data_IF_169801247349
#
_entry.id   IF_169801247349
#
_cell.length_a   1.000
_cell.length_b   1.000
_cell.length_c   1.000
_cell.angle_alpha   90.00
_cell.angle_beta   90.00
_cell.angle_gamma   90.00
#
_symmetry.space_group_name_H-M   'P 1'
#
loop_
_entity.id
_entity.type
_entity.pdbx_description
1 polymer ?
#
# COMPACT_ATOMS: atom_id res chain seq x y z
N UNK A 1 -23.02 3.26 26.86
CA UNK A 1 -22.76 3.57 28.35
C UNK A 1 -21.67 2.39 29.21
N UNK A 2 -22.89 1.67 29.52
CA UNK A 2 -21.99 0.46 30.58
C UNK A 2 -21.00 -0.19 29.80
N UNK A 3 -20.61 -0.30 29.01
CA UNK A 3 -19.34 -0.82 28.70
C UNK A 3 -18.15 -0.39 28.87
N UNK A 4 -18.66 1.16 28.82
CA UNK A 4 -17.34 2.13 28.86
C UNK A 4 -17.18 2.50 30.49
N UNK A 5 -17.93 2.64 30.89
CA UNK A 5 -18.21 2.44 32.53
C UNK A 5 -17.23 1.00 33.13
N UNK A 6 -17.95 0.14 32.84
CA UNK A 6 -17.47 -1.18 32.96
C UNK A 6 -15.42 -1.04 33.25
N UNK A 7 -15.47 -0.60 31.64
CA UNK A 7 -13.81 -0.41 31.31
C UNK A 7 -13.07 0.54 31.99
N UNK A 8 -13.61 1.79 32.17
CA UNK A 8 -13.19 2.87 33.17
C UNK A 8 -12.98 2.55 34.22
N UNK A 9 -14.29 2.24 35.27
CA UNK A 9 -13.91 1.37 36.45
C UNK A 9 -12.94 0.47 36.53
N UNK A 10 -12.69 -0.49 35.25
CA UNK A 10 -11.87 -1.39 35.78
C UNK A 10 -10.15 -0.96 35.75
N UNK A 11 -10.11 -0.06 34.78
CA UNK A 11 -8.91 0.42 34.46
C UNK A 11 -8.47 1.58 35.28
N UNK A 12 -9.25 2.37 36.00
CA UNK A 12 -8.94 3.45 36.34
C UNK A 12 -8.96 5.09 35.63
N UNK A 13 -8.32 5.95 36.21
CA UNK A 13 -8.59 7.39 35.43
C UNK A 13 -7.30 7.93 34.68
N UNK A 14 -5.93 7.08 34.64
CA UNK A 14 -4.46 7.08 34.32
C UNK A 14 -4.62 6.29 32.60
N UNK A 15 -5.37 5.53 32.64
CA UNK A 15 -5.64 4.15 31.75
C UNK A 15 -6.37 4.78 30.58
N UNK A 16 -5.37 5.27 29.32
CA UNK A 16 -5.33 5.69 27.97
C UNK A 16 -6.93 5.30 27.74
N UNK A 17 -8.44 5.07 27.49
CA UNK A 17 -9.46 4.70 27.06
C UNK A 17 -9.78 5.64 25.88
N UNK A 18 -10.15 4.69 24.32
CA UNK A 18 -10.49 5.36 23.51
C UNK A 18 -11.41 4.70 22.71
N UNK A 19 -12.52 5.34 21.97
CA UNK A 19 -13.62 4.52 21.12
C UNK A 19 -13.09 5.09 19.59
N UNK A 20 -13.29 4.12 18.95
CA UNK A 20 -13.37 3.91 17.57
C UNK A 20 -15.14 3.74 17.07
N UNK A 21 -15.32 5.04 16.11
CA UNK A 21 -16.73 4.84 15.88
C UNK A 21 -16.95 5.39 14.79
N UNK A 22 -17.96 4.41 13.92
CA UNK A 22 -18.89 5.30 12.23
C UNK A 22 -19.69 6.23 13.29
N UNK A 23 -19.27 7.50 13.02
CA UNK A 23 -19.58 9.07 13.07
C UNK A 23 -21.15 9.09 12.29
N UNK A 24 -21.03 8.64 10.73
CA UNK A 24 -21.60 8.67 9.38
C UNK A 24 -21.58 7.55 8.85
N UNK A 25 -22.70 6.80 9.07
CA UNK A 25 -22.42 5.15 8.33
C UNK A 25 -22.75 5.31 7.06
N UNK A 26 -23.20 6.56 6.34
CA UNK A 26 -23.41 6.88 5.00
C UNK A 26 -24.47 5.36 4.64
N UNK A 27 -25.30 5.25 5.27
CA UNK A 27 -26.50 4.47 4.83
C UNK A 27 -27.85 5.42 5.24
N UNK A 28 -29.04 4.68 4.20
CA UNK A 28 -30.15 5.31 5.11
C UNK A 28 -30.82 4.92 6.16
N UNK A 29 -30.98 3.62 6.66
CA UNK A 29 -30.62 3.10 7.84
C UNK A 29 -30.05 3.10 8.68
N UNK A 30 -29.23 4.02 8.32
CA UNK A 30 -27.64 3.87 9.79
C UNK A 30 -27.73 5.24 10.28
N UNK A 31 -26.59 5.30 11.10
CA UNK A 31 -26.09 6.44 12.14
C UNK A 31 -26.00 7.90 10.59
N UNK A 32 -26.76 8.84 10.67
CA UNK A 32 -26.54 9.68 10.09
C UNK A 32 -25.49 10.65 10.94
N UNK A 33 -25.15 11.57 10.35
CA UNK A 33 -23.58 12.41 10.87
C UNK A 33 -24.62 13.28 12.16
N UNK A 34 -25.59 13.54 12.02
CA UNK A 34 -26.39 14.61 13.58
C UNK A 34 -26.99 13.52 14.14
N UNK A 35 -27.22 12.03 14.17
CA UNK A 35 -27.24 11.24 15.46
C UNK A 35 -26.28 10.98 16.23
N UNK A 36 -25.11 10.78 15.03
CA UNK A 36 -23.88 10.14 15.44
C UNK A 36 -23.06 11.33 16.31
N UNK A 37 -23.41 12.22 15.79
CA UNK A 37 -22.62 13.43 16.76
C UNK A 37 -23.02 13.49 18.48
N UNK A 38 -24.95 13.16 18.29
CA UNK A 38 -25.48 13.39 19.35
C UNK A 38 -24.76 12.57 20.01
N UNK A 39 -24.51 11.39 19.81
CA UNK A 39 -23.85 9.77 20.63
C UNK A 39 -23.08 10.10 21.17
N UNK A 40 -21.83 10.96 20.40
CA UNK A 40 -20.10 10.80 20.77
C UNK A 40 -20.64 12.21 22.00
N UNK A 41 -21.37 13.48 21.40
CA UNK A 41 -21.66 14.39 22.90
C UNK A 41 -21.89 13.52 23.97
N UNK A 42 -22.82 12.48 23.95
CA UNK A 42 -23.69 11.64 24.92
C UNK A 42 -21.89 11.01 25.47
N UNK A 43 -21.15 10.17 24.97
CA UNK A 43 -20.23 9.43 25.15
C UNK A 43 -19.47 10.35 25.79
N UNK A 44 -18.89 11.58 25.09
CA UNK A 44 -18.20 12.71 25.89
C UNK A 44 -18.88 13.78 27.10
N UNK A 45 -19.62 13.01 27.49
CA UNK A 45 -20.40 13.62 28.38
C UNK A 45 -19.89 13.04 29.65
N UNK A 46 -19.59 11.92 29.62
CA UNK A 46 -18.96 11.33 31.14
C UNK A 46 -17.39 10.58 30.91
N UNK A 47 -16.53 11.17 31.93
CA UNK A 47 -14.85 10.91 31.74
C UNK A 47 -14.28 9.57 31.44
N UNK A 48 -14.96 9.23 30.13
CA UNK A 48 -14.93 7.27 30.09
C UNK A 48 -13.93 7.53 28.96
N UNK A 49 -13.86 8.25 28.04
CA UNK A 49 -12.78 8.27 27.26
C UNK A 49 -11.80 9.13 26.87
N UNK A 50 -10.69 9.18 26.70
CA UNK A 50 -9.63 10.21 26.11
C UNK A 50 -9.99 10.38 24.68
N UNK A 51 -10.07 9.68 23.47
CA UNK A 51 -9.59 9.68 22.32
C UNK A 51 -10.97 9.46 21.56
N UNK A 52 -11.62 9.65 20.62
CA UNK A 52 -12.41 9.38 19.57
C UNK A 52 -11.42 9.24 18.13
N UNK A 53 -11.46 7.61 17.63
CA UNK A 53 -10.96 7.65 16.14
C UNK A 53 -11.96 7.91 15.28
N UNK A 54 -12.56 8.40 14.39
CA UNK A 54 -13.67 8.86 13.84
C UNK A 54 -13.68 7.96 12.10
N UNK A 55 -14.52 7.44 12.24
CA UNK A 55 -14.97 6.56 11.07
C UNK A 55 -16.04 7.09 10.17
N UNK A 56 -16.25 6.85 9.00
CA UNK A 56 -17.27 7.38 8.25
C UNK A 56 -17.34 6.20 6.81
N UNK A 57 -18.66 6.12 6.91
CA UNK A 57 -18.70 4.73 5.98
C UNK A 57 -19.07 3.05 7.31
N UNK A 58 -19.17 2.32 6.54
CA UNK A 58 -19.83 1.24 6.74
C UNK A 58 -19.43 -0.09 5.81
N UNK A 59 -19.34 -0.99 5.97
CA UNK A 59 -18.80 -2.33 6.16
C UNK A 59 -19.92 -3.52 5.76
N UNK A 60 -21.30 -2.95 4.82
CA UNK A 60 -22.01 -4.40 4.42
C UNK A 60 -21.93 -4.68 3.19
N UNK A 61 -21.03 -4.44 2.59
CA UNK A 61 -20.41 -5.08 1.18
C UNK A 61 -19.15 -4.69 1.00
N UNK A 62 -18.62 -5.32 -0.24
CA UNK A 62 -17.08 -4.67 -0.46
C UNK A 62 -17.44 -3.12 -0.93
N UNK A 63 -18.33 -2.77 -1.75
CA UNK A 63 -17.86 -1.34 -2.31
C UNK A 63 -18.12 -0.46 -1.03
N UNK A 64 -19.19 -0.68 0.13
CA UNK A 64 -19.24 0.07 1.26
C UNK A 64 -17.92 0.31 2.00
N UNK A 65 -17.33 -1.15 2.20
CA UNK A 65 -15.72 -1.08 2.67
C UNK A 65 -14.84 -0.03 2.04
N UNK A 66 -15.02 -0.60 0.64
CA UNK A 66 -13.74 0.67 -0.29
C UNK A 66 -13.87 1.95 0.53
N UNK A 67 -15.26 2.43 0.87
CA UNK A 67 -15.00 3.68 0.67
C UNK A 67 -14.60 4.44 1.65
N UNK A 68 -14.77 3.35 3.04
CA UNK A 68 -14.08 3.10 4.37
C UNK A 68 -12.22 2.94 4.44
N UNK A 69 -12.35 2.03 3.67
CA UNK A 69 -10.66 1.51 3.06
C UNK A 69 -10.28 1.67 1.64
N UNK A 70 -9.80 3.13 1.42
CA UNK A 70 -10.11 3.45 -0.18
C UNK A 70 -8.69 2.68 -0.48
N UNK A 71 -9.00 2.23 -1.58
CA UNK A 71 -8.16 1.13 -2.72
C UNK A 71 -7.22 2.15 -3.47
N UNK A 72 -6.31 1.43 -4.03
CA UNK A 72 -5.22 2.29 -5.26
C UNK A 72 -6.56 2.84 -6.21
N UNK A 73 -5.85 4.29 -6.87
CA UNK A 73 -6.61 5.31 -7.86
C UNK A 73 -7.91 5.52 -6.92
N UNK A 74 -8.22 5.52 -5.84
CA UNK A 74 -9.27 6.18 -5.62
C UNK A 74 -8.63 7.87 -4.58
N UNK A 75 -9.07 8.48 -4.28
CA UNK A 75 -9.06 10.10 -3.69
C UNK A 75 -8.03 9.90 -2.37
N UNK A 76 -6.97 10.55 -1.74
CA UNK A 76 -6.35 10.36 -1.04
C UNK A 76 -7.24 10.82 0.71
N UNK A 77 -7.29 10.53 1.04
CA UNK A 77 -8.06 11.47 2.64
C UNK A 77 -9.48 11.57 2.69
N UNK A 78 -9.92 10.87 1.78
CA UNK A 78 -11.48 11.44 1.23
C UNK A 78 -12.30 11.82 2.40
N UNK A 79 -11.66 11.46 3.92
CA UNK A 79 -13.18 11.94 5.35
C UNK A 79 -12.46 12.95 6.07
N UNK A 80 -11.27 13.23 5.49
CA UNK A 80 -10.44 14.05 6.44
C UNK A 80 -11.03 15.40 7.05
N UNK A 81 -11.82 15.52 6.09
CA UNK A 81 -12.60 17.29 6.05
C UNK A 81 -13.95 16.90 6.90
N UNK A 82 -14.17 15.59 7.19
CA UNK A 82 -15.17 15.11 7.48
C UNK A 82 -15.01 15.14 9.05
N UNK A 83 -13.78 14.19 9.18
CA UNK A 83 -13.14 14.43 10.66
C UNK A 83 -12.99 15.76 11.00
N UNK A 84 -12.37 16.58 10.15
CA UNK A 84 -12.39 18.11 10.76
C UNK A 84 -13.51 18.76 11.43
N UNK A 85 -15.03 18.42 10.81
CA UNK A 85 -16.08 18.98 11.09
C UNK A 85 -16.53 18.27 12.77
N UNK A 86 -15.70 16.94 12.54
CA UNK A 86 -16.36 16.48 14.09
C UNK A 86 -15.86 16.62 15.18
N UNK A 87 -14.31 17.34 14.90
CA UNK A 87 -13.12 17.82 15.54
C UNK A 87 -14.10 19.23 16.07
N UNK A 88 -14.34 19.70 15.49
CA UNK A 88 -14.92 21.44 15.43
C UNK A 88 -15.87 21.20 16.60
N UNK A 89 -16.98 20.60 16.29
CA UNK A 89 -18.17 20.07 17.11
C UNK A 89 -17.73 20.04 18.60
N UNK A 90 -16.69 19.10 18.87
CA UNK A 90 -16.35 18.56 19.98
C UNK A 90 -15.43 19.39 20.71
N UNK A 91 -15.05 20.46 20.05
CA UNK A 91 -14.18 21.56 20.86
C UNK A 91 -15.19 22.82 21.91
N UNK A 92 -16.46 22.62 21.07
CA UNK A 92 -17.18 23.56 22.25
C UNK A 92 -18.01 22.76 22.67
N UNK A 93 -17.32 21.49 23.37
CA UNK A 93 -17.46 20.72 24.52
C UNK A 93 -16.92 20.97 25.97
N UNK A 94 -15.54 21.45 25.53
CA UNK A 94 -14.70 22.02 26.32
C UNK A 94 -13.73 20.37 27.34
N UNK A 95 -14.25 19.78 26.96
CA UNK A 95 -13.86 18.32 27.32
C UNK A 95 -12.24 17.76 26.69
N UNK A 96 -11.89 18.40 25.76
CA UNK A 96 -10.29 17.95 25.44
C UNK A 96 -10.21 17.09 24.93
N UNK A 97 -11.27 16.33 24.19
CA UNK A 97 -11.07 14.82 23.85
C UNK A 97 -9.95 14.94 22.67
N UNK A 98 -8.99 14.37 22.32
CA UNK A 98 -8.31 13.86 21.11
C UNK A 98 -9.62 12.89 20.13
N UNK A 99 -9.41 13.88 18.78
CA UNK A 99 -9.91 13.19 17.73
C UNK A 99 -8.75 12.43 16.89
N UNK A 100 -8.83 11.37 16.54
CA UNK A 100 -8.11 10.66 15.60
C UNK A 100 -8.57 10.21 14.26
N UNK A 101 -8.29 9.48 13.31
CA UNK A 101 -8.54 9.96 11.86
C UNK A 101 -7.67 9.00 11.44
N UNK A 102 -8.44 8.16 10.27
CA UNK A 102 -7.61 7.35 9.37
C UNK A 102 -8.38 7.15 8.25
N UNK A 103 -7.91 7.25 6.77
CA UNK A 103 -8.78 7.01 5.54
C UNK A 103 -7.75 6.62 4.34
N UNK A 104 -6.69 6.32 3.95
CA UNK A 104 -5.92 6.87 2.68
C UNK A 104 -4.68 7.75 2.70
N UNK A 105 -4.56 7.92 4.34
CA UNK A 105 -3.63 9.44 4.47
C UNK A 105 -1.87 7.80 4.59
N UNK A 106 -1.51 7.89 3.36
CA UNK A 106 0.05 6.98 2.90
C UNK A 106 1.28 7.68 2.87
N UNK A 107 0.82 9.01 3.04
CA UNK A 107 2.27 10.14 3.15
C UNK A 107 2.15 10.81 4.41
N UNK A 108 3.90 11.49 4.88
CA UNK A 108 3.87 12.18 6.05
C UNK A 108 3.50 13.53 5.90
N UNK A 109 3.56 14.29 4.20
CA UNK A 109 2.68 15.89 4.27
C UNK A 109 1.48 15.57 4.42
N UNK A 110 0.52 14.78 4.18
CA UNK A 110 -0.97 14.98 4.10
C UNK A 110 -0.88 14.59 5.61
N UNK A 111 -0.45 13.89 6.67
CA UNK A 111 -0.92 13.61 7.84
C UNK A 111 -0.33 14.91 8.49
N UNK A 112 1.02 15.50 7.86
CA UNK A 112 1.01 16.85 8.76
C UNK A 112 -0.03 18.05 8.47
N UNK A 113 -0.25 17.95 7.19
CA UNK A 113 -1.60 18.97 6.86
C UNK A 113 -2.59 18.67 7.54
N UNK A 114 -2.81 17.48 7.56
CA UNK A 114 -4.12 16.91 8.10
C UNK A 114 -4.42 17.69 9.86
N UNK A 115 -2.83 17.68 11.13
CA UNK A 115 -2.64 18.27 11.98
C UNK A 115 -2.58 19.61 12.06
N UNK A 116 -1.81 20.24 10.96
CA UNK A 116 -1.64 21.62 11.21
C UNK A 116 -3.17 22.49 10.76
N UNK A 117 -3.68 22.25 10.18
CA UNK A 117 -4.81 22.76 9.92
C UNK A 117 -5.87 22.42 10.61
N UNK A 118 -5.42 21.70 11.91
CA UNK A 118 -6.73 21.55 13.33
C UNK A 118 -7.51 20.50 12.66
N UNK A 119 -7.84 19.85 12.10
CA UNK A 119 -8.99 19.00 11.56
C UNK A 119 -8.28 17.58 12.35
N UNK A 120 -7.78 17.31 13.12
CA UNK A 120 -7.48 16.01 14.03
C UNK A 120 -6.18 16.40 14.72
N UNK A 121 -6.34 15.74 16.11
CA UNK A 121 -4.89 15.64 17.06
C UNK A 121 -4.39 14.24 16.73
N UNK A 122 -4.45 13.32 15.69
CA UNK A 122 -3.54 12.47 15.58
C UNK A 122 -4.12 11.79 14.20
N UNK A 123 -3.54 11.35 13.27
CA UNK A 123 -3.32 10.86 12.49
C UNK A 123 -3.06 8.93 12.36
N UNK A 124 -4.09 8.26 12.27
CA UNK A 124 -3.85 6.59 12.07
C UNK A 124 -2.99 6.24 10.99
N UNK A 125 -2.25 5.39 10.83
CA UNK A 125 -1.67 4.85 9.37
C UNK A 125 -1.13 3.45 8.87
N UNK A 126 -2.56 2.39 9.05
CA UNK A 126 -2.18 1.55 9.63
C UNK A 126 -1.24 0.53 8.38
N UNK A 127 -1.64 0.49 6.77
CA UNK A 127 -1.40 0.68 6.08
C UNK A 127 0.55 0.93 5.27
N UNK A 128 0.42 2.21 6.05
CA UNK A 128 2.01 2.66 5.92
C UNK A 128 2.86 2.07 6.94
N UNK A 129 2.64 2.03 7.98
CA UNK A 129 3.20 1.03 9.04
C UNK A 129 3.18 -0.21 8.49
N UNK A 130 2.12 -0.72 7.91
CA UNK A 130 3.35 -2.15 7.49
C UNK A 130 4.09 -1.94 6.44
N UNK A 131 3.67 -0.99 5.27
CA UNK A 131 5.01 -0.83 3.99
C UNK A 131 5.95 -0.26 4.64
N UNK A 132 6.39 0.45 5.65
CA UNK A 132 7.53 1.32 6.41
C UNK A 132 7.24 1.10 7.49
N UNK A 133 7.69 0.17 8.54
CA UNK A 133 7.72 0.36 10.16
C UNK A 133 8.12 0.67 10.80
N UNK A 134 9.54 1.64 9.96
CA UNK A 134 10.38 2.45 10.74
C UNK A 134 9.64 3.39 10.38
N UNK A 135 8.75 4.28 9.84
CA UNK A 135 7.86 5.67 9.25
C UNK A 135 8.31 7.05 10.09
N UNK A 136 7.93 6.49 11.80
CA UNK A 136 8.14 7.60 12.75
C UNK A 136 9.82 7.70 13.06
N UNK A 137 10.55 6.19 12.97
CA UNK A 137 11.90 6.63 13.19
C UNK A 137 12.96 7.34 11.58
N UNK A 138 12.30 7.21 10.54
CA UNK A 138 12.73 7.99 9.60
C UNK A 138 12.59 9.12 9.74
N UNK A 139 11.19 9.70 10.12
CA UNK A 139 10.88 11.21 10.56
C UNK A 139 11.63 12.16 11.33
N UNK A 140 11.76 11.41 12.58
CA UNK A 140 12.70 11.65 13.79
C UNK A 140 14.10 11.85 12.89
N UNK A 141 14.79 10.94 12.63
CA UNK A 141 15.65 10.87 11.33
C UNK A 141 16.11 11.97 10.52
N UNK A 142 14.90 12.76 9.67
CA UNK A 142 15.03 13.96 8.83
C UNK A 142 15.16 12.81 7.16
N UNK A 143 14.89 11.69 7.45
CA UNK A 143 15.41 11.19 6.18
C UNK A 143 13.79 10.79 5.65
N UNK A 144 13.02 11.02 5.28
CA UNK A 144 11.68 11.18 5.20
C UNK A 144 11.57 10.15 3.72
N UNK A 145 12.09 11.24 3.24
CA UNK A 145 12.34 10.90 1.18
C UNK A 145 12.81 8.89 1.50
N UNK A 146 13.09 8.08 1.89
CA UNK A 146 13.28 6.91 2.17
C UNK A 146 12.52 6.27 2.84
N UNK A 147 10.81 6.80 2.48
CA UNK A 147 9.93 5.92 3.45
C UNK A 147 9.18 5.12 2.24
N UNK A 148 9.04 3.90 2.47
CA UNK A 148 8.77 2.90 1.63
C UNK A 148 6.25 3.18 1.45
N UNK A 149 6.49 3.94 0.59
CA UNK A 149 4.98 4.21 0.31
C UNK A 149 4.12 3.25 0.48
N UNK A 150 3.20 3.43 1.13
CA UNK A 150 2.02 2.25 0.35
C UNK A 150 1.21 2.71 -0.22
N UNK A 151 1.06 1.90 -1.75
CA UNK A 151 0.66 2.20 -2.90
C UNK A 151 -1.07 1.74 -2.49
N UNK A 152 -1.71 1.63 -1.80
CA UNK A 152 -2.91 1.27 -1.45
C UNK A 152 -3.76 -0.05 -2.40
N UNK A 153 -2.23 -0.82 -2.69
CA UNK A 153 -3.27 -2.23 -3.40
C UNK A 153 -3.81 -3.56 -2.90
N UNK A 154 -4.25 -2.96 -1.59
CA UNK A 154 -4.99 -4.20 -0.89
C UNK A 154 -4.46 -5.32 -0.89
N UNK A 155 -3.48 -6.04 -1.21
CA UNK A 155 -3.08 -7.03 -1.05
C UNK A 155 -2.85 -7.43 1.11
N UNK A 156 -2.84 -6.66 1.21
CA UNK A 156 -3.26 -7.08 2.99
C UNK A 156 -4.06 -7.56 3.24
N UNK A 157 -6.07 -6.78 2.87
CA UNK A 157 -6.45 -7.05 3.35
C UNK A 157 -7.23 -8.25 2.89
N UNK A 158 -7.04 -8.49 1.34
CA UNK A 158 -7.51 -9.29 0.48
C UNK A 158 -6.87 -10.60 1.25
N UNK A 159 -5.55 -10.94 1.70
CA UNK A 159 -4.45 -11.96 2.22
C UNK A 159 -5.39 -11.99 3.87
N UNK A 160 -6.19 -11.28 4.35
CA UNK A 160 -6.27 -11.65 5.93
C UNK A 160 -8.09 -12.56 5.39
N UNK A 161 -8.68 -12.19 4.77
CA UNK A 161 -10.08 -12.68 4.29
C UNK A 161 -10.13 -13.81 3.47
N UNK A 162 -8.84 -14.20 2.72
CA UNK A 162 -8.67 -14.78 2.07
C UNK A 162 -7.86 -16.29 2.36
N UNK A 163 -6.92 -15.84 2.88
CA UNK A 163 -5.57 -16.47 3.34
C UNK A 163 -5.43 -16.70 4.99
N UNK A 164 -5.73 -15.94 6.09
CA UNK A 164 -5.82 -16.00 7.31
C UNK A 164 -4.72 -15.04 7.56
N UNK A 165 -3.70 -14.36 7.29
CA UNK A 165 -2.72 -13.42 7.36
C UNK A 165 -2.68 -12.02 6.67
N UNK A 166 -1.65 -11.05 7.25
CA UNK A 166 -1.62 -9.50 6.54
C UNK A 166 -0.10 -9.69 6.62
N UNK A 167 0.00 -9.60 4.52
CA UNK A 167 1.40 -9.42 4.18
C UNK A 167 1.46 -8.27 3.15
N UNK A 168 2.26 -7.41 3.20
CA UNK A 168 2.87 -6.48 1.92
C UNK A 168 2.91 -6.93 1.05
N UNK A 169 2.55 -6.26 -0.37
CA UNK A 169 3.02 -6.31 -1.46
C UNK A 169 4.44 -5.82 -1.39
N UNK A 170 4.48 -4.68 -1.02
CA UNK A 170 5.55 -3.70 -0.93
C UNK A 170 6.42 -4.18 -0.04
N UNK A 171 6.21 -4.20 0.93
CA UNK A 171 6.96 -4.84 2.06
C UNK A 171 6.94 -6.42 2.49
N UNK A 172 8.00 -7.38 1.91
CA UNK A 172 8.33 -8.60 2.00
C UNK A 172 8.39 -9.04 3.63
N UNK A 173 8.91 -8.56 4.49
CA UNK A 173 9.04 -8.35 5.60
C UNK A 173 8.00 -8.22 6.47
N UNK A 174 6.60 -7.92 5.86
CA UNK A 174 5.48 -7.40 7.12
C UNK A 174 4.70 -8.89 7.27
N UNK A 175 4.33 -9.57 8.01
CA UNK A 175 4.01 -10.72 8.03
C UNK A 175 5.01 -11.88 8.73
N UNK A 176 6.30 -11.54 8.42
CA UNK A 176 7.05 -12.82 9.05
C UNK A 176 8.56 -11.76 9.42
N UNK A 177 8.29 -11.55 10.11
CA UNK A 177 9.38 -10.54 10.96
C UNK A 177 10.37 -11.61 11.74
N UNK A 178 9.88 -12.54 12.13
CA UNK A 178 10.64 -13.51 12.91
C UNK A 178 11.56 -13.93 12.21
N UNK A 179 11.80 -14.06 10.75
CA UNK A 179 12.21 -14.92 9.82
C UNK A 179 12.98 -14.17 8.71
N UNK A 180 12.58 -13.14 9.04
CA UNK A 180 12.51 -11.92 7.81
C UNK A 180 12.73 -10.66 8.49
N UNK A 181 13.90 -10.11 9.39
CA UNK A 181 14.03 -8.82 9.45
C UNK A 181 13.64 -7.53 8.59
N UNK A 182 13.12 -6.44 9.38
CA UNK A 182 13.31 -5.09 8.50
C UNK A 182 15.07 -4.61 8.01
N UNK A 183 15.65 -5.09 9.31
CA UNK A 183 17.23 -4.61 9.25
C UNK A 183 17.53 -5.73 8.51
N UNK A 184 18.27 -5.62 7.28
CA UNK A 184 19.65 -6.53 6.49
C UNK A 184 20.87 -5.96 6.92
N UNK A 185 21.32 -7.11 7.45
CA UNK A 185 23.10 -7.36 8.46
C UNK A 185 23.68 -7.13 6.81
N UNK A 186 25.02 -6.91 7.00
CA UNK A 186 25.73 -6.75 6.05
C UNK A 186 26.30 -8.28 5.91
N UNK A 187 26.71 -8.72 4.57
CA UNK A 187 27.17 -9.74 4.49
C UNK A 187 29.01 -10.14 4.84
N UNK A 188 29.14 -11.25 5.73
CA UNK A 188 30.51 -11.46 6.02
C UNK A 188 31.92 -11.35 5.21
N UNK A 189 31.04 -11.78 3.83
CA UNK A 189 31.85 -12.07 2.28
C UNK A 189 31.24 -11.23 1.16
N UNK A 190 31.99 -10.34 0.58
CA UNK A 190 31.48 -9.51 -0.22
C UNK A 190 31.50 -10.20 -1.57
N UNK A 191 30.52 -10.34 -2.13
CA UNK A 191 30.43 -10.96 -3.38
C UNK A 191 29.96 -10.19 -4.86
N UNK A 192 30.38 -10.94 -5.88
CA UNK A 192 29.46 -9.98 -7.17
C UNK A 192 28.45 -10.44 -7.55
N UNK A 193 27.15 -9.80 -7.76
CA UNK A 193 26.01 -10.29 -7.68
C UNK A 193 25.35 -9.79 -9.28
N UNK A 194 24.95 -10.34 -10.03
CA UNK A 194 24.14 -10.32 -11.26
C UNK A 194 22.96 -10.85 -11.08
N UNK A 195 22.00 -9.24 -11.48
CA UNK A 195 20.69 -9.80 -11.51
C UNK A 195 19.91 -9.34 -12.71
N UNK A 196 19.17 -10.19 -13.46
CA UNK A 196 18.52 -10.33 -14.98
C UNK A 196 17.31 -9.99 -14.58
N UNK A 197 16.77 -8.77 -15.28
CA UNK A 197 15.50 -8.18 -15.19
C UNK A 197 15.42 -7.13 -14.16
N UNK A 198 15.07 -6.22 -14.15
CA UNK A 198 14.58 -5.44 -13.49
C UNK A 198 13.10 -4.60 -13.08
N UNK A 199 12.37 -6.04 -13.41
CA UNK A 199 10.94 -6.37 -12.64
C UNK A 199 11.59 -6.62 -10.79
N UNK A 200 9.68 -6.28 -10.39
CA UNK A 200 9.91 -6.32 -9.38
C UNK A 200 10.77 -7.22 -8.07
N UNK A 201 10.99 -8.28 -8.43
CA UNK A 201 11.43 -9.44 -8.06
C UNK A 201 13.08 -9.18 -7.90
N UNK A 202 13.43 -8.51 -9.50
CA UNK A 202 15.01 -8.26 -9.60
C UNK A 202 15.08 -6.96 -8.64
N UNK A 203 14.16 -6.11 -8.74
CA UNK A 203 14.73 -4.65 -8.38
C UNK A 203 14.99 -5.17 -6.77
N UNK A 204 13.97 -6.18 -5.89
CA UNK A 204 14.23 -6.19 -4.92
C UNK A 204 15.13 -7.47 -4.21
N UNK A 205 15.57 -8.08 -5.36
CA UNK A 205 16.92 -8.70 -5.08
C UNK A 205 18.50 -7.85 -5.28
N UNK A 206 17.95 -7.03 -5.77
CA UNK A 206 19.45 -5.75 -6.17
C UNK A 206 19.12 -5.38 -4.75
N UNK A 207 18.17 -4.28 -4.12
CA UNK A 207 18.23 -3.95 -2.84
C UNK A 207 18.54 -4.40 -2.18
N UNK A 208 18.18 -5.63 -2.14
CA UNK A 208 18.55 -6.45 -0.26
C UNK A 208 20.36 -6.82 -0.42
N UNK A 209 20.49 -6.88 -2.04
CA UNK A 209 21.74 -7.45 -2.04
C UNK A 209 23.09 -6.19 -2.10
N UNK A 210 22.70 -5.13 -2.45
CA UNK A 210 23.55 -3.79 -2.40
C UNK A 210 23.31 -3.50 -0.47
N UNK A 211 22.14 -3.78 -0.15
CA UNK A 211 22.26 -3.59 1.77
C UNK A 211 22.96 -4.08 2.48
N UNK A 212 23.07 -5.44 2.04
CA UNK A 212 24.08 -6.26 2.50
C UNK A 212 25.41 -6.45 1.88
N UNK A 213 26.21 -5.08 1.05
CA UNK A 213 27.15 -4.60 0.63
C UNK A 213 28.07 -5.74 -0.41
N UNK A 214 27.07 -6.59 -0.81
CA UNK A 214 27.62 -6.87 -2.17
C UNK A 214 27.85 -5.98 -3.94
N UNK A 215 28.66 -6.10 -4.50
CA UNK A 215 28.74 -5.77 -5.88
C UNK A 215 27.73 -5.84 -6.62
N UNK A 216 26.52 -5.07 -7.10
CA UNK A 216 25.55 -5.26 -7.94
C UNK A 216 25.25 -5.20 -9.21
N UNK A 217 25.09 -5.69 -10.07
CA UNK A 217 24.82 -4.90 -11.48
C UNK A 217 23.60 -5.86 -11.83
N UNK A 218 22.88 -4.64 -12.14
CA UNK A 218 21.27 -5.22 -12.81
C UNK A 218 21.27 -5.52 -14.31
N UNK A 219 20.85 -6.01 -15.74
CA UNK A 219 20.83 -5.71 -16.45
C UNK A 219 19.33 -5.78 -17.05
N UNK A 220 18.51 -5.21 -18.04
CA UNK A 220 17.54 -4.65 -18.28
C UNK A 220 17.27 -4.51 -19.92
N UNK A 221 16.12 -5.55 -20.00
CA UNK A 221 16.16 -5.60 -21.37
C UNK A 221 15.55 -3.97 -22.11
N UNK A 222 14.46 -3.67 -20.94
CA UNK A 222 13.89 -2.28 -21.55
C UNK A 222 14.72 -1.03 -21.57
N UNK A 223 14.83 -0.12 -21.55
CA UNK A 223 14.68 0.98 -21.64
C UNK A 223 14.63 1.83 -20.18
N UNK A 224 13.51 0.66 -19.24
CA UNK A 224 13.09 1.12 -17.78
C UNK A 224 13.03 0.33 -16.97
N UNK A 225 12.93 0.13 -15.57
CA UNK A 225 13.19 -0.59 -14.70
C UNK A 225 11.45 -0.70 -14.68
N UNK A 226 10.94 -2.10 -13.94
CA UNK A 226 9.66 -1.99 -13.39
C UNK A 226 8.73 -3.27 -13.70
N UNK A 227 9.36 -3.98 -14.47
CA UNK A 227 8.49 -5.13 -15.99
C UNK A 227 6.83 -4.90 -15.77
N UNK A 228 6.39 -5.71 -15.28
CA UNK A 228 5.05 -6.40 -15.24
C UNK A 228 4.42 -5.02 -14.61
N UNK A 229 4.77 -4.18 -13.44
CA UNK A 229 4.47 -3.42 -12.06
C UNK A 229 4.19 -2.20 -13.54
N UNK A 230 4.94 -1.70 -14.35
CA UNK A 230 4.54 -0.58 -15.13
C UNK A 230 3.57 -0.79 -16.26
N UNK A 231 3.25 -1.97 -16.66
CA UNK A 231 2.63 -2.54 -17.38
C UNK A 231 1.03 -2.02 -16.64
N UNK A 232 0.86 -2.70 -15.30
CA UNK A 232 -0.35 -2.76 -14.52
C UNK A 232 -0.32 -1.14 -14.43
N UNK A 233 0.42 -0.10 -13.98
CA UNK A 233 0.14 0.82 -13.80
C UNK A 233 -0.05 2.41 -15.11
N UNK A 234 -0.25 1.47 -16.11
CA UNK A 234 -0.95 1.98 -17.59
C UNK A 234 -2.52 2.32 -17.03
N UNK A 235 -2.87 1.72 -16.11
CA UNK A 235 -4.77 1.59 -15.80
C UNK A 235 -4.25 2.59 -15.09
N UNK A 236 -4.99 3.81 -15.13
CA UNK A 236 -4.99 5.40 -14.14
C UNK A 236 -5.90 4.93 -12.81
N UNK A 237 -6.49 4.03 -12.43
CA UNK A 237 -6.91 3.40 -11.31
C UNK A 237 -5.85 2.46 -10.88
N UNK A 238 -4.66 1.93 -10.93
CA UNK A 238 -2.99 1.69 -10.60
C UNK A 238 -1.77 2.25 -10.55
N UNK A 239 -1.94 3.52 -10.49
CA UNK A 239 -0.89 4.34 -10.95
C UNK A 239 -0.05 4.69 -10.11
N UNK A 240 -0.83 4.62 -8.56
CA UNK A 240 0.00 3.97 -7.19
C UNK A 240 0.73 2.92 -6.98
N UNK A 241 0.22 2.07 -8.25
CA UNK A 241 1.39 1.08 -8.08
C UNK A 241 2.80 1.47 -8.58
N UNK A 242 2.76 2.49 -9.24
CA UNK A 242 4.40 3.15 -9.70
C UNK A 242 5.61 3.15 -8.35
N UNK A 243 4.88 3.03 -7.46
CA UNK A 243 5.49 3.94 -5.68
C UNK A 243 6.40 2.80 -5.31
N UNK A 244 5.94 1.53 -6.03
CA UNK A 244 6.62 -0.12 -5.65
C UNK A 244 8.13 0.34 -6.47
N UNK A 245 8.31 0.89 -7.60
CA UNK A 245 9.04 0.72 -8.52
C UNK A 245 10.22 2.11 -8.12
N UNK A 246 9.51 3.38 -8.32
CA UNK A 246 10.11 4.35 -7.73
C UNK A 246 11.07 4.39 -6.63
N UNK A 247 10.56 3.70 -5.67
CA UNK A 247 11.18 3.98 -4.43
C UNK A 247 12.19 2.64 -4.67
N UNK A 248 12.14 1.87 -5.40
CA UNK A 248 13.40 1.09 -5.47
C UNK A 248 14.36 1.25 -6.38
N UNK A 249 13.95 2.28 -6.97
CA UNK A 249 14.70 3.20 -7.97
C UNK A 249 15.81 3.82 -7.28
N UNK A 250 15.30 4.05 -6.19
CA UNK A 250 15.41 5.40 -5.31
C UNK A 250 16.91 4.66 -4.46
N UNK A 251 16.27 3.53 -4.01
CA UNK A 251 16.93 2.44 -3.23
C UNK A 251 18.22 2.42 -3.81
N UNK A 252 18.12 1.54 -4.71
CA UNK A 252 19.18 1.24 -6.02
C UNK A 252 20.50 2.31 -6.15
N UNK A 253 19.72 3.56 -6.52
CA UNK A 253 20.55 4.54 -6.30
C UNK A 253 21.57 4.92 -5.36
N UNK A 254 20.79 5.26 -4.17
CA UNK A 254 21.38 4.87 -2.76
C UNK A 254 22.54 3.85 -2.56
N UNK A 255 22.13 2.51 -2.63
CA UNK A 255 22.93 1.52 -2.59
C UNK A 255 24.36 1.74 -3.59
N UNK A 256 23.97 2.63 -4.87
CA UNK A 256 25.39 1.89 -5.75
C UNK A 256 25.10 1.12 -6.50
N UNK A 257 24.00 0.63 -6.43
CA UNK A 257 23.70 -0.37 -7.21
C UNK A 257 24.21 -0.18 -9.25
N UNK A 258 24.68 -0.48 -9.88
CA UNK A 258 24.80 -0.17 -11.40
C UNK A 258 23.43 -1.08 -12.05
N UNK A 259 22.49 0.11 -12.82
CA UNK A 259 21.71 -0.78 -13.32
C UNK A 259 22.01 -0.40 -15.52
N UNK A 260 21.84 -1.45 -15.56
CA UNK A 260 21.75 -1.23 -17.17
C UNK A 260 20.88 -1.75 -18.27
N UNK A 261 20.37 -0.53 -18.51
CA UNK A 261 19.05 -0.49 -19.01
C UNK A 261 19.39 -0.87 -20.77
N UNK A 262 18.18 -1.32 -21.71
CA UNK A 262 18.84 -1.68 -23.02
C UNK A 262 19.71 -2.73 -23.43
N UNK A 263 20.25 -3.33 -22.51
CA UNK A 263 20.92 -4.74 -22.72
C UNK A 263 20.01 -5.77 -22.04
N UNK A 264 19.91 -6.67 -23.42
CA UNK A 264 19.31 -7.76 -23.15
C UNK A 264 20.83 -8.90 -22.73
N UNK A 265 20.39 -10.03 -21.00
CA UNK A 265 21.41 -10.70 -20.79
C UNK A 265 21.67 -11.72 -21.40
N UNK A 266 22.46 -12.15 -22.18
CA UNK A 266 22.77 -13.21 -23.10
C UNK A 266 23.55 -14.26 -22.28
N UNK A 267 24.37 -15.61 -22.24
CA UNK A 267 25.04 -16.27 -21.50
C UNK A 267 26.37 -15.74 -21.22
N UNK A 268 26.89 -15.07 -22.40
CA UNK A 268 28.38 -14.33 -22.60
C UNK A 268 28.59 -13.22 -21.66
N UNK A 269 26.95 -12.12 -21.71
CA UNK A 269 27.37 -11.16 -21.53
C UNK A 269 27.39 -10.86 -19.84
N UNK A 270 26.86 -11.94 -19.49
CA UNK A 270 26.27 -11.98 -18.52
C UNK A 270 27.87 -12.57 -17.21
N UNK A 271 28.54 -14.07 -18.27
CA UNK A 271 29.68 -14.33 -17.46
C UNK A 271 30.81 -13.24 -18.20
N UNK A 272 31.03 -12.33 -18.83
CA UNK A 272 31.70 -11.72 -18.59
C UNK A 272 31.94 -10.40 -18.04
N UNK A 273 30.49 -10.47 -16.71
CA UNK A 273 30.96 -9.61 -15.75
C UNK A 273 31.50 -10.21 -14.61
N UNK A 274 31.80 -11.39 -14.43
CA UNK A 274 32.41 -12.30 -13.67
C UNK A 274 31.25 -12.10 -12.20
N UNK A 275 30.46 -12.77 -12.59
CA UNK A 275 29.25 -12.75 -11.27
C UNK A 275 29.89 -13.97 -10.33
N UNK A 276 29.35 -14.08 -9.10
CA UNK A 276 29.92 -15.02 -7.85
C UNK A 276 28.40 -15.34 -7.99
N UNK A 277 27.22 -14.87 -7.76
CA UNK A 277 25.84 -15.11 -8.09
C UNK A 277 25.15 -14.36 -9.32
N UNK A 278 24.50 -15.29 -9.66
CA UNK A 278 23.58 -14.59 -11.25
C UNK A 278 22.23 -15.20 -10.01
N UNK A 279 21.37 -14.25 -10.36
CA UNK A 279 19.57 -14.20 -10.16
C UNK A 279 19.25 -13.77 -11.49
N UNK A 280 18.24 -14.85 -11.42
CA UNK A 280 17.10 -14.61 -12.84
C UNK A 280 15.69 -14.46 -12.75
N UNK A 281 15.56 -12.71 -12.97
CA UNK A 281 13.99 -12.53 -12.59
C UNK A 281 13.54 -11.96 -13.87
N UNK A 282 13.75 -12.75 -14.90
CA UNK A 282 13.55 -12.19 -16.18
C UNK A 282 11.50 -11.90 -16.37
N UNK A 283 10.67 -12.04 -15.47
CA UNK A 283 9.54 -12.20 -14.96
C UNK A 283 8.89 -13.41 -16.15
N UNK A 284 7.40 -13.24 -16.52
CA UNK A 284 6.75 -14.43 -16.95
C UNK A 284 6.21 -13.60 -18.32
N UNK A 285 5.44 -15.12 -19.49
CA UNK A 285 5.03 -14.16 -20.54
C UNK A 285 3.64 -14.46 -20.29
N UNK A 286 2.62 -13.55 -21.13
CA UNK A 286 1.19 -14.28 -21.51
C UNK A 286 1.62 -15.37 -22.14
N UNK A 287 0.35 -16.26 -21.41
CA UNK A 287 -0.18 -17.35 -21.78
C UNK A 287 -0.79 -18.04 -22.76
N UNK A 288 -0.72 -18.06 -24.32
CA UNK A 288 -1.49 -18.20 -25.02
C UNK A 288 -2.68 -19.34 -24.87
N UNK A 289 -4.00 -18.69 -25.39
CA UNK A 289 -5.33 -19.97 -25.16
C UNK A 289 -4.38 -20.84 -26.11
N UNK A 290 -5.01 -22.47 -25.44
CA UNK A 290 -5.45 -23.10 -26.51
C UNK A 290 -6.33 -23.61 -27.38
N UNK A 291 -6.27 -23.27 -28.22
CA UNK A 291 -7.54 -23.03 -29.55
C UNK A 291 -7.46 -23.70 -30.57
N UNK A 292 -8.31 -24.28 -30.91
CA UNK A 292 -8.39 -25.40 -32.19
C UNK A 292 -8.57 -24.34 -33.26
N UNK A 293 -9.58 -23.31 -33.16
CA UNK A 293 -9.21 -22.71 -34.47
C UNK A 293 -9.06 -20.43 -33.76
N UNK A 294 -8.41 -19.43 -34.69
CA UNK A 294 -8.83 -19.05 -34.41
C UNK A 294 -7.40 -18.02 -33.33
N UNK A 295 -6.14 -18.81 -33.40
CA UNK A 295 -5.35 -17.86 -32.70
C UNK A 295 -4.47 -16.82 -33.23
N UNK A 296 -4.87 -16.30 -34.82
CA UNK A 296 -4.29 -15.33 -35.35
C UNK A 296 -5.37 -13.92 -34.84
N UNK A 297 -6.58 -14.07 -34.65
CA UNK A 297 -7.71 -13.10 -33.67
C UNK A 297 -7.41 -12.96 -31.91
N UNK A 298 -6.54 -14.06 -31.79
CA UNK A 298 -5.71 -13.69 -30.12
C UNK A 298 -4.71 -12.60 -29.92
N UNK A 299 -5.36 -11.37 -28.80
CA UNK A 299 -4.10 -10.65 -28.64
C UNK A 299 -4.50 -10.68 -27.31
N UNK A 300 -2.56 -10.39 -26.91
CA UNK A 300 -2.80 -10.55 -25.22
C UNK A 300 -2.89 -9.28 -24.50
N UNK A 301 -3.33 -9.50 -23.05
CA UNK A 301 -3.91 -8.54 -22.26
C UNK A 301 -2.55 -7.27 -21.97
N UNK A 302 -1.27 -8.01 -21.90
CA UNK A 302 -0.58 -7.29 -22.32
C UNK A 302 -0.26 -6.57 -23.69
N UNK A 303 -0.21 -6.73 -24.85
CA UNK A 303 -0.68 -5.82 -26.20
C UNK A 303 -1.59 -4.73 -26.08
N UNK A 304 -2.93 -5.33 -25.15
CA UNK A 304 -3.88 -4.09 -25.01
C UNK A 304 -3.38 -3.17 -24.36
N UNK A 305 -2.90 -3.62 -23.10
CA UNK A 305 -2.86 -2.75 -22.19
C UNK A 305 -1.27 -1.52 -22.32
N UNK A 306 -0.36 -2.60 -22.70
CA UNK A 306 1.14 -2.04 -23.56
C UNK A 306 0.09 -1.06 -24.61
N UNK A 307 -0.80 -1.20 -25.43
CA UNK A 307 -1.44 -0.07 -26.47
C UNK A 307 -0.64 -0.21 -27.40
N UNK A 308 0.17 -1.65 -27.94
CA UNK A 308 0.65 -2.14 -29.78
C UNK A 308 -0.55 -2.50 -30.58
N UNK A 309 -1.44 -3.28 -29.57
CA UNK A 309 -3.01 -3.22 -30.16
C UNK A 309 -4.04 -2.44 -29.68
N UNK A 310 -4.88 -1.52 -30.41
CA UNK A 310 -6.29 -1.05 -29.57
C UNK A 310 -7.05 -2.04 -30.42
N UNK A 311 -8.00 -2.99 -30.10
CA UNK A 311 -9.03 -3.86 -30.24
C UNK A 311 -10.24 -2.84 -30.97
N UNK A 312 -10.92 -2.99 -31.77
CA UNK A 312 -12.06 -2.29 -32.39
C UNK A 312 -13.33 -2.87 -32.75
N UNK A 313 -14.46 -3.09 -32.71
CA UNK A 313 -15.71 -3.25 -32.78
C UNK A 313 -15.93 -4.19 -31.76
N UNK A 314 -16.51 -5.92 -31.85
CA UNK A 314 -16.85 -6.94 -30.83
C UNK A 314 -15.75 -7.58 -30.68
N UNK A 315 -15.43 -7.42 -29.45
CA UNK A 315 -14.11 -7.71 -28.59
C UNK A 315 -14.54 -8.97 -27.57
N UNK A 316 -14.41 -10.15 -27.69
CA UNK A 316 -14.53 -11.24 -26.39
C UNK A 316 -13.23 -10.93 -25.58
N UNK A 317 -13.17 -10.63 -24.46
CA UNK A 317 -12.77 -10.89 -23.04
C UNK A 317 -12.57 -12.40 -23.18
N UNK A 318 -12.20 -13.19 -22.93
CA UNK A 318 -11.21 -14.70 -22.73
C UNK A 318 -10.86 -14.65 -21.01
N UNK A 319 -11.54 -15.00 -20.14
CA UNK A 319 -10.49 -15.14 -18.83
C UNK A 319 -11.08 -16.25 -18.16
N UNK A 320 -10.07 -17.44 -18.82
CA UNK A 320 -9.67 -18.73 -17.47
C UNK A 320 -9.55 -18.58 -16.26
N UNK A 321 -9.01 -17.75 -15.77
CA UNK A 321 -8.71 -17.61 -14.30
C UNK A 321 -9.51 -17.65 -13.06
N UNK A 322 -10.58 -16.55 -13.80
CA UNK A 322 -11.78 -16.28 -13.31
C UNK A 322 -12.00 -15.88 -11.47
N UNK A 323 -10.80 -15.53 -11.27
CA UNK A 323 -10.56 -15.03 -9.99
C UNK A 323 -10.61 -13.67 -10.02
N UNK A 324 -10.76 -12.66 -10.59
CA UNK A 324 -11.00 -11.75 -10.20
C UNK A 324 -12.09 -11.18 -11.04
N UNK A 325 -13.57 -10.45 -10.82
CA UNK A 325 -14.32 -9.73 -11.06
C UNK A 325 -13.83 -8.50 -12.46
N UNK A 326 -14.30 -8.59 -13.35
CA UNK A 326 -14.12 -7.53 -14.40
C UNK A 326 -14.74 -6.04 -13.42
N UNK A 327 -14.20 -5.10 -13.63
CA UNK A 327 -14.79 -3.79 -13.22
C UNK A 327 -16.15 -3.95 -14.03
N UNK A 328 -17.17 -3.72 -13.19
CA UNK A 328 -18.54 -3.05 -13.74
C UNK A 328 -18.66 -2.14 -14.44
N UNK A 329 -18.72 -2.13 -15.70
CA UNK A 329 -18.69 -0.74 -16.81
C UNK A 329 -19.72 0.55 -15.90
#
# INVERSE_FOLDING_TARGET
>A
MRVLRAVRERVGPDFIVGVRMAVDERRADGIDAPMGLAILRHISGEDLIDFVNVIRGNIVNDAALSEVIPIQGMASAPHLDFAGMVRAELEHTGRGLAVFHAAKIDDVATARHAIREGKVDMIGMTRAHMAEPNLVRKIRLGVEHTIRPCVGATYCLDRIYQAGEALCIHNAATGRELTMPHEIDRAPVRRRVVVIGAGPAGLEAARVSGERGHDVVVVEAMPWTGGQIRLAARNPRRKDLLGIVEWRDAELLRLGVEVRLDECAEPATVIALGPDVVIVATGGLPLGADLEVGHDLVVSSWDVIGGDVKPTGEVLLFDDDGTHSAPAS
#
